data_IF_210144505450
#
_entry.id   IF_210144505450
#
_cell.length_a   1.000
_cell.length_b   1.000
_cell.length_c   1.000
_cell.angle_alpha   90.00
_cell.angle_beta   90.00
_cell.angle_gamma   90.00
#
_symmetry.space_group_name_H-M   'P 1'
#
loop_
_entity.id
_entity.type
_entity.pdbx_description
1 polymer ?
#
# COMPACT_ATOMS: atom_id res chain seq x y z
N UNK A 1 13.63 14.95 -12.59
CA UNK A 1 12.71 16.40 -11.05
C UNK A 1 11.87 14.77 -10.49
N UNK A 2 12.04 14.58 -9.12
CA UNK A 2 11.55 13.25 -8.57
C UNK A 2 10.18 13.46 -7.47
N UNK A 3 10.16 15.06 -7.75
CA UNK A 3 8.53 14.73 -7.08
C UNK A 3 7.42 13.73 -7.36
N UNK A 4 6.82 13.48 -6.10
CA UNK A 4 5.47 12.25 -6.97
C UNK A 4 4.40 13.36 -7.04
N UNK A 5 3.40 12.90 -8.41
CA UNK A 5 2.49 13.71 -9.16
C UNK A 5 1.34 12.98 -8.96
N UNK A 6 1.05 11.42 -8.65
CA UNK A 6 0.22 10.97 -8.88
C UNK A 6 0.49 9.54 -8.44
N UNK A 7 -0.65 8.97 -7.34
CA UNK A 7 -0.46 6.98 -6.79
C UNK A 7 -1.75 6.62 -7.17
N UNK A 8 -1.78 5.43 -8.15
CA UNK A 8 -2.69 4.27 -8.17
C UNK A 8 -2.21 3.64 -7.54
N UNK A 9 -3.71 2.85 -7.11
CA UNK A 9 -3.63 1.17 -6.34
C UNK A 9 -4.63 0.25 -7.33
N UNK A 10 -4.46 -0.78 -7.46
CA UNK A 10 -5.19 -1.73 -7.68
C UNK A 10 -5.47 -3.12 -6.89
N UNK A 11 -6.41 -4.09 -7.08
CA UNK A 11 -6.03 -5.61 -6.58
C UNK A 11 -6.04 -6.20 -7.95
N UNK A 12 -4.68 -6.91 -7.21
CA UNK A 12 -4.33 -7.85 -8.82
C UNK A 12 -4.60 -9.51 -8.04
N UNK A 13 -4.27 -10.29 -8.34
CA UNK A 13 -3.88 -11.72 -8.09
C UNK A 13 -2.14 -12.29 -7.62
N UNK A 14 -2.00 -12.75 -6.61
CA UNK A 14 -0.96 -13.40 -5.83
C UNK A 14 -0.82 -14.71 -6.74
N UNK A 15 0.51 -15.70 -6.45
CA UNK A 15 0.68 -16.92 -7.12
C UNK A 15 -0.51 -18.08 -6.67
N UNK A 16 -0.95 -17.56 -6.11
CA UNK A 16 -2.07 -18.65 -5.10
C UNK A 16 -3.71 -17.99 -5.14
N UNK A 17 -3.79 -17.58 -6.36
CA UNK A 17 -4.79 -16.75 -6.88
C UNK A 17 -5.48 -15.95 -5.49
N UNK A 18 -5.16 -15.61 -4.56
CA UNK A 18 -5.59 -14.35 -3.60
C UNK A 18 -5.69 -13.08 -4.05
N UNK A 19 -6.29 -12.24 -3.95
CA UNK A 19 -6.21 -11.00 -3.71
C UNK A 19 -5.03 -10.71 -2.73
N UNK A 20 -4.22 -9.43 -4.03
CA UNK A 20 -3.41 -8.39 -3.05
C UNK A 20 -3.07 -7.38 -3.87
N UNK A 21 -2.51 -6.70 -3.10
CA UNK A 21 -2.47 -5.04 -3.68
C UNK A 21 -0.76 -4.72 -4.43
N UNK A 22 -1.31 -4.01 -6.09
CA UNK A 22 -0.18 -3.34 -6.75
C UNK A 22 -0.46 -1.67 -6.78
N UNK A 23 1.31 -1.13 -6.71
CA UNK A 23 0.76 0.45 -6.63
C UNK A 23 1.70 1.07 -7.79
N UNK A 24 1.56 1.47 -8.39
CA UNK A 24 1.85 2.34 -9.22
C UNK A 24 2.14 4.23 -8.80
N UNK A 25 3.49 4.29 -8.78
CA UNK A 25 3.99 6.31 -8.37
C UNK A 25 4.76 6.46 -9.47
N UNK A 26 3.61 7.68 -10.02
CA UNK A 26 4.29 8.81 -11.22
C UNK A 26 5.27 9.91 -10.74
N UNK A 27 5.99 10.50 -11.03
CA UNK A 27 6.96 11.37 -10.67
C UNK A 27 6.66 12.43 -11.69
N UNK A 28 7.03 13.96 -11.57
CA UNK A 28 7.27 14.64 -12.77
C UNK A 28 7.85 14.84 -13.66
N UNK A 29 9.28 13.88 -13.97
CA UNK A 29 10.39 13.23 -15.17
C UNK A 29 9.09 12.51 -16.14
N UNK A 30 7.70 11.81 -15.09
CA UNK A 30 7.11 10.89 -16.18
C UNK A 30 7.58 9.98 -16.14
N UNK A 31 8.75 9.30 -15.19
CA UNK A 31 8.85 7.79 -14.44
C UNK A 31 8.02 7.44 -13.75
N UNK A 32 7.58 6.00 -13.67
CA UNK A 32 6.85 5.61 -12.83
C UNK A 32 7.33 4.30 -12.39
N UNK A 33 7.22 4.16 -10.85
CA UNK A 33 7.69 2.36 -10.62
C UNK A 33 6.20 2.05 -10.04
N UNK A 34 6.65 0.21 -9.93
CA UNK A 34 5.37 -0.19 -9.43
C UNK A 34 5.91 -1.53 -8.81
N UNK A 35 5.07 -1.66 -7.66
CA UNK A 35 4.90 -2.66 -7.30
C UNK A 35 3.96 -3.58 -6.26
N UNK A 36 3.67 -4.59 -6.43
CA UNK A 36 2.72 -5.16 -5.91
C UNK A 36 3.38 -6.31 -4.08
N UNK A 37 2.08 -5.92 -2.95
CA UNK A 37 2.81 -7.04 -2.13
C UNK A 37 2.84 -8.02 -2.28
N UNK A 38 3.80 -9.44 -1.67
CA UNK A 38 3.09 -10.55 -1.48
C UNK A 38 2.45 -10.87 -0.36
N UNK A 39 1.34 -11.99 -0.53
CA UNK A 39 -0.05 -12.13 1.04
C UNK A 39 1.31 -12.97 1.44
N UNK A 40 1.70 -13.31 2.86
CA UNK A 40 2.04 -14.04 3.52
C UNK A 40 0.74 -15.16 4.09
N UNK A 41 1.71 -15.74 4.34
CA UNK A 41 0.97 -17.22 5.03
C UNK A 41 0.94 -17.17 6.45
N UNK A 42 1.84 -16.43 6.85
CA UNK A 42 2.14 -16.30 8.10
C UNK A 42 1.23 -15.19 9.18
N UNK A 43 0.96 -15.36 10.04
CA UNK A 43 -0.08 -14.48 10.36
C UNK A 43 0.39 -14.19 12.42
N UNK A 44 1.89 -14.74 12.39
CA UNK A 44 2.35 -14.33 13.88
C UNK A 44 1.73 -13.15 14.68
N UNK A 45 1.66 -13.09 15.70
CA UNK A 45 0.99 -12.20 16.60
C UNK A 45 1.67 -10.70 16.53
N UNK A 46 2.76 -10.54 16.24
CA UNK A 46 4.23 -9.57 16.56
C UNK A 46 4.55 -8.96 14.73
N UNK A 47 3.38 -9.96 13.49
CA UNK A 47 3.98 -9.47 12.36
C UNK A 47 3.14 -8.28 12.33
N UNK A 48 3.25 -7.06 11.37
CA UNK A 48 2.24 -5.84 10.61
C UNK A 48 1.24 -6.81 9.74
N UNK A 49 0.13 -5.75 10.25
CA UNK A 49 -1.32 -6.46 9.97
C UNK A 49 -1.48 -6.52 8.42
N UNK A 50 -1.79 -7.31 7.26
CA UNK A 50 -2.07 -7.04 6.28
C UNK A 50 -3.59 -7.09 6.21
N UNK A 51 -4.45 -5.89 5.97
CA UNK A 51 -5.48 -5.36 5.44
C UNK A 51 -6.20 -5.88 4.32
N UNK A 52 -7.36 -6.63 4.78
CA UNK A 52 -7.90 -7.44 3.99
C UNK A 52 -9.69 -7.15 4.30
N UNK A 53 -10.34 -7.61 3.51
CA UNK A 53 -11.74 -6.76 3.31
C UNK A 53 -13.02 -7.76 4.61
N UNK A 54 -12.42 -8.75 4.42
CA UNK A 54 -13.48 -9.49 4.93
C UNK A 54 -14.69 -10.03 4.86
N UNK A 55 -14.87 -9.39 3.52
CA UNK A 55 -16.27 -9.74 3.12
C UNK A 55 -16.19 -11.24 2.76
N UNK A 56 -17.05 -12.17 2.77
CA UNK A 56 -17.33 -13.71 2.76
C UNK A 56 -17.42 -14.05 1.07
N UNK A 57 -18.44 -13.14 0.38
CA UNK A 57 -18.60 -13.03 -0.55
C UNK A 57 -17.82 -12.93 -2.06
N UNK A 58 -16.58 -12.28 -1.52
CA UNK A 58 -15.86 -11.62 -2.21
C UNK A 58 -14.33 -12.38 -2.08
N UNK A 59 -14.16 -13.45 -2.73
CA UNK A 59 -12.41 -14.26 -2.54
C UNK A 59 -12.41 -14.81 -0.72
N UNK A 60 -13.29 -15.43 0.02
CA UNK A 60 -13.48 -15.97 1.03
C UNK A 60 -13.24 -15.12 2.21
N UNK A 61 -13.65 -13.98 2.01
CA UNK A 61 -12.61 -12.76 2.73
C UNK A 61 -11.53 -12.04 2.59
N UNK A 62 -10.88 -12.54 1.72
CA UNK A 62 -9.83 -11.74 1.65
C UNK A 62 -9.49 -10.98 0.60
N UNK A 63 -10.36 -10.50 0.05
CA UNK A 63 -10.28 -9.25 -1.21
C UNK A 63 -9.27 -7.84 -0.06
N UNK A 64 -8.81 -7.47 -1.04
CA UNK A 64 -7.79 -6.08 -0.22
C UNK A 64 -8.65 -4.68 -0.96
N UNK A 65 -9.99 -4.28 -1.08
CA UNK A 65 -10.12 -2.94 -0.91
C UNK A 65 -9.84 -1.85 -0.84
N UNK A 66 -10.07 -2.68 1.22
CA UNK A 66 -9.35 -1.21 1.74
C UNK A 66 -8.43 -1.08 1.79
N UNK A 67 -7.74 -2.06 1.79
CA UNK A 67 -6.05 -1.57 1.53
C UNK A 67 -6.36 -0.46 0.39
N UNK A 68 -6.29 -1.15 -0.71
CA UNK A 68 -6.51 -0.03 -1.71
C UNK A 68 -7.15 1.23 -1.92
N UNK A 69 -8.44 1.24 -1.46
CA UNK A 69 -9.29 2.83 -0.56
C UNK A 69 -8.12 3.48 0.04
N UNK A 70 -7.39 3.00 1.11
CA UNK A 70 -6.00 3.69 1.63
C UNK A 70 -5.31 4.47 1.10
N UNK A 71 -4.87 3.27 0.35
CA UNK A 71 -3.64 4.49 -0.61
C UNK A 71 -4.13 5.32 -1.27
N UNK A 72 -5.40 5.41 -2.08
CA UNK A 72 -6.14 6.41 -2.97
C UNK A 72 -6.39 7.71 -1.90
N UNK A 73 -6.80 7.32 -0.86
CA UNK A 73 -7.96 8.34 -0.08
C UNK A 73 -7.41 8.88 0.89
N UNK A 74 -6.16 8.20 1.36
CA UNK A 74 -5.28 8.77 2.40
C UNK A 74 -4.26 8.90 2.20
N UNK A 75 -3.03 8.02 1.92
CA UNK A 75 -1.76 7.71 1.50
C UNK A 75 -1.05 8.74 0.59
N UNK A 76 -1.93 8.79 -0.99
CA UNK A 76 -1.84 9.72 -2.05
C UNK A 76 -1.79 10.85 -1.43
N UNK A 77 -2.66 11.40 -1.12
CA UNK A 77 -2.67 13.38 -0.29
C UNK A 77 -1.85 13.25 0.50
N UNK A 78 -1.31 12.60 1.29
CA UNK A 78 -0.39 12.68 2.25
C UNK A 78 0.65 12.90 1.69
N UNK A 79 1.34 12.73 0.84
CA UNK A 79 2.78 12.29 0.27
C UNK A 79 2.91 12.90 -1.60
N UNK A 80 1.52 13.07 -2.10
CA UNK A 80 1.99 14.32 -3.30
C UNK A 80 2.55 15.54 -2.92
N UNK A 81 3.77 15.59 -3.55
CA UNK A 81 4.65 16.53 -3.74
C UNK A 81 6.04 16.29 -2.92
N UNK A 82 5.85 15.09 -2.43
CA UNK A 82 7.21 15.01 -1.57
C UNK A 82 8.58 14.46 -3.24
N UNK A 83 9.46 14.21 -2.67
CA UNK A 83 10.26 13.98 -3.57
C UNK A 83 11.40 12.95 -3.26
N UNK A 84 10.62 11.36 -4.10
CA UNK A 84 11.47 10.47 -4.02
C UNK A 84 12.25 9.75 -3.84
N UNK A 85 13.80 10.95 -3.67
CA UNK A 85 14.81 10.30 -3.45
C UNK A 85 14.67 10.33 -1.45
N UNK A 86 13.77 10.68 -0.96
CA UNK A 86 14.10 10.83 0.46
C UNK A 86 12.90 9.57 0.58
N UNK A 87 13.03 8.77 0.66
CA UNK A 87 12.60 7.35 0.95
C UNK A 87 11.82 7.23 2.75
N UNK A 88 13.11 7.93 3.31
CA UNK A 88 12.87 8.07 4.53
C UNK A 88 11.83 8.72 4.96
N UNK A 89 11.75 9.63 4.67
CA UNK A 89 10.82 10.99 4.99
C UNK A 89 9.20 10.16 4.36
N UNK A 90 9.20 10.15 2.89
CA UNK A 90 7.70 9.34 2.61
C UNK A 90 7.39 7.91 3.55
N UNK A 91 8.82 7.15 3.98
CA UNK A 91 7.90 6.25 4.95
C UNK A 91 7.59 6.32 6.33
N UNK A 92 8.30 7.85 7.25
CA UNK A 92 7.90 7.96 8.07
C UNK A 92 6.26 9.34 8.41
N UNK A 93 6.32 9.20 7.05
CA UNK A 93 5.20 9.80 6.98
C UNK A 93 3.87 9.04 6.95
N UNK A 94 4.19 7.99 6.32
CA UNK A 94 2.81 6.91 6.14
C UNK A 94 2.76 6.24 6.99
N UNK A 95 3.83 5.98 8.11
CA UNK A 95 3.95 5.61 9.55
C UNK A 95 3.19 6.75 10.82
N UNK A 96 3.43 7.53 10.30
CA UNK A 96 2.42 8.61 11.33
C UNK A 96 1.12 8.74 10.49
N UNK A 97 0.79 8.84 9.45
CA UNK A 97 -0.74 8.64 9.19
C UNK A 97 -1.32 7.42 9.53
N UNK A 98 -1.00 6.36 9.44
CA UNK A 98 -1.51 5.22 10.24
C UNK A 98 -1.45 5.37 11.52
N UNK A 99 -0.63 5.90 12.51
CA UNK A 99 -1.10 6.17 13.44
C UNK A 99 -0.39 4.61 15.01
N UNK A 100 -0.47 3.13 14.15
CA UNK A 100 -0.88 2.12 15.07
C UNK A 100 0.73 1.68 14.89
N UNK A 101 1.14 0.86 16.02
CA UNK A 101 2.08 0.08 16.41
C UNK A 101 2.44 -1.01 14.95
N UNK A 102 1.37 -1.48 14.53
CA UNK A 102 0.98 -2.56 13.81
C UNK A 102 0.84 -2.23 12.36
N UNK A 103 0.64 -1.11 11.83
CA UNK A 103 0.14 -0.54 10.23
C UNK A 103 -1.04 -0.97 10.38
N UNK A 104 -2.07 -1.24 11.20
CA UNK A 104 -3.86 -1.90 11.66
C UNK A 104 -4.34 -0.93 10.70
N UNK A 105 -4.10 0.60 10.55
CA UNK A 105 -5.46 1.72 10.25
C UNK A 105 -5.45 1.25 8.93
N UNK A 106 -4.53 1.83 8.56
CA UNK A 106 -3.81 1.81 6.57
C UNK A 106 -3.28 0.66 6.32
N UNK A 107 -2.94 -0.68 6.75
CA UNK A 107 -2.47 -1.87 6.46
C UNK A 107 -0.96 -1.66 5.81
N UNK A 108 -0.37 -2.78 6.37
CA UNK A 108 1.17 -3.11 6.51
C UNK A 108 1.36 -3.17 4.48
N UNK A 109 0.48 -3.57 4.08
CA UNK A 109 0.19 -4.08 2.75
C UNK A 109 -0.04 -2.65 2.06
N UNK A 110 -0.72 -1.97 1.99
CA UNK A 110 -0.57 -0.45 1.51
C UNK A 110 0.16 0.18 1.95
N UNK A 111 0.94 0.05 2.66
CA UNK A 111 2.34 1.50 3.53
C UNK A 111 3.12 0.70 2.42
N UNK A 112 3.50 -0.91 2.58
CA UNK A 112 4.44 -1.88 1.44
C UNK A 112 4.56 -1.36 0.28
N UNK A 113 3.65 -1.34 -0.63
CA UNK A 113 3.31 -1.17 -1.95
C UNK A 113 3.55 0.08 -2.69
N UNK A 114 3.28 1.17 -1.38
CA UNK A 114 3.84 2.51 -1.92
C UNK A 114 5.37 2.64 -1.49
N UNK A 115 5.75 2.36 -0.79
CA UNK A 115 7.06 2.01 0.21
C UNK A 115 7.86 1.83 -1.48
N UNK A 116 7.94 0.86 -1.99
CA UNK A 116 8.22 -0.06 -3.02
C UNK A 116 7.95 0.06 -4.59
N UNK A 117 6.93 1.66 -4.56
CA UNK A 117 7.11 1.45 -5.61
C UNK A 117 6.92 3.07 -6.04
#
# INVERSE_FOLDING_TARGET
MTEIIHIHAREILDSRGNPTIETEVTLVSGSTGRAAVPSGASTGEHEMLELRDGDRKRYLGKGVRKAVGNVIDKIGPGIIGMDCLNQRDIDEAMIRMDGTPNKGALGANAILSVSLA
#
